data_IF_375192674966
#
_entry.id   IF_375192674966
#
_cell.length_a   1.000
_cell.length_b   1.000
_cell.length_c   1.000
_cell.angle_alpha   90.00
_cell.angle_beta   90.00
_cell.angle_gamma   90.00
#
_symmetry.space_group_name_H-M   'P 1'
#
loop_
_entity.id
_entity.type
_entity.pdbx_description
1 polymer ?
#
# COMPACT_ATOMS: atom_id res chain seq x y z
N UNK A 1 -12.82 10.12 1.32
CA UNK A 1 -11.42 10.47 1.23
C UNK A 1 -11.03 10.27 3.28
N UNK A 2 -10.10 9.21 3.07
CA UNK A 2 -9.62 8.88 3.87
C UNK A 2 -8.12 9.34 4.26
N UNK A 3 -7.79 10.07 5.61
CA UNK A 3 -6.42 10.03 5.45
C UNK A 3 -5.43 8.86 6.30
N UNK A 4 -4.54 9.05 6.29
CA UNK A 4 -3.60 8.16 7.29
C UNK A 4 -2.36 8.80 7.41
N UNK A 5 -2.24 8.49 8.68
CA UNK A 5 -0.68 8.80 10.02
C UNK A 5 -0.39 7.30 10.32
N UNK A 6 0.73 7.57 10.25
CA UNK A 6 1.30 6.46 10.86
C UNK A 6 2.13 6.50 12.10
N UNK A 7 2.05 6.20 13.49
CA UNK A 7 2.82 5.84 14.42
C UNK A 7 4.17 5.46 14.44
N UNK A 8 4.95 5.72 15.32
CA UNK A 8 6.38 4.97 15.18
C UNK A 8 5.82 3.09 15.88
N UNK A 9 6.65 1.96 14.82
CA UNK A 9 6.22 0.98 15.00
C UNK A 9 5.13 -0.06 14.71
N UNK A 10 3.75 1.26 13.94
CA UNK A 10 2.65 0.67 13.57
C UNK A 10 2.68 0.97 12.12
N UNK A 11 1.64 0.62 11.33
CA UNK A 11 1.27 1.49 10.00
C UNK A 11 1.33 -0.23 9.17
N UNK A 12 1.87 -1.33 9.59
CA UNK A 12 2.14 -2.97 8.81
C UNK A 12 0.72 -3.08 8.36
N UNK A 13 0.54 -2.87 6.90
CA UNK A 13 -0.61 -3.87 7.00
C UNK A 13 -0.24 -5.29 5.81
N UNK A 14 -0.98 -6.42 5.95
CA UNK A 14 -0.92 -7.42 5.21
C UNK A 14 -1.56 -6.59 3.77
N UNK A 15 -0.61 -7.55 3.17
CA UNK A 15 -0.72 -7.47 1.43
C UNK A 15 -2.92 -7.60 1.42
N UNK A 16 -3.05 -6.78 0.49
CA UNK A 16 -4.96 -6.75 -0.08
C UNK A 16 -5.24 -6.35 -0.74
N UNK A 17 -6.27 -6.34 -1.53
CA UNK A 17 -6.74 -5.61 -2.44
C UNK A 17 -8.12 -4.88 -1.72
N UNK A 18 -8.25 -3.49 -2.24
CA UNK A 18 -9.03 -2.63 -1.83
C UNK A 18 -10.63 -3.27 -2.44
N UNK A 19 -10.59 -3.45 -3.49
CA UNK A 19 -11.43 -4.09 -4.31
C UNK A 19 -11.63 -5.77 -3.72
N UNK A 20 -12.48 -5.82 -3.19
CA UNK A 20 -13.11 -7.18 -2.24
C UNK A 20 -13.23 -8.93 -3.46
N UNK A 21 -13.83 -8.36 -4.30
CA UNK A 21 -14.33 -9.77 -5.20
C UNK A 21 -13.03 -9.99 -6.20
N UNK A 22 -13.29 -11.60 -6.44
CA UNK A 22 -12.21 -11.89 -7.72
C UNK A 22 -12.67 -11.03 -8.86
N UNK A 23 -11.70 -10.87 -9.66
CA UNK A 23 -11.14 -10.06 -10.96
C UNK A 23 -12.07 -11.10 -12.24
N UNK A 24 -12.65 -9.69 -12.10
CA UNK A 24 -14.19 -10.49 -13.28
C UNK A 24 -13.80 -9.88 -14.69
N UNK A 25 -12.42 -9.38 -14.74
CA UNK A 25 -11.73 -9.11 -16.31
C UNK A 25 -12.24 -7.69 -16.37
N UNK A 26 -12.72 -7.10 -15.42
CA UNK A 26 -12.97 -5.11 -15.10
C UNK A 26 -12.23 -4.37 -14.12
N UNK A 27 -12.01 -3.67 -13.95
CA UNK A 27 -11.40 -2.67 -12.96
C UNK A 27 -12.31 -1.57 -12.43
N UNK A 28 -12.67 -1.71 -11.24
CA UNK A 28 -13.74 -1.05 -11.31
C UNK A 28 -13.58 -0.05 -10.08
N UNK A 29 -13.03 -0.06 -9.44
CA UNK A 29 -11.89 0.81 -8.29
C UNK A 29 -10.56 2.20 -8.88
N UNK A 30 -10.35 3.11 -8.37
CA UNK A 30 -9.01 3.79 -8.62
C UNK A 30 -9.42 4.30 -7.09
N UNK A 31 -7.50 4.61 -7.01
CA UNK A 31 -7.33 5.17 -5.63
C UNK A 31 -6.17 6.50 -6.61
N UNK A 32 -6.32 7.64 -5.75
CA UNK A 32 -5.59 8.49 -5.86
C UNK A 32 -4.69 8.62 -4.40
N UNK A 33 -3.53 8.64 -4.20
CA UNK A 33 -3.03 8.91 -2.81
C UNK A 33 -1.96 9.95 -2.78
N UNK A 34 -2.18 11.19 -1.73
CA UNK A 34 -1.46 12.18 -2.30
C UNK A 34 -0.87 12.29 -1.24
N UNK A 35 0.98 12.05 -1.39
CA UNK A 35 1.78 12.40 0.02
C UNK A 35 2.06 13.38 0.27
N UNK A 36 1.54 13.60 1.42
CA UNK A 36 1.52 14.81 2.41
C UNK A 36 3.19 15.03 2.86
N UNK A 37 4.05 13.95 3.18
CA UNK A 37 5.02 13.88 2.81
C UNK A 37 5.97 12.84 2.49
N UNK A 38 7.22 12.54 2.65
CA UNK A 38 8.05 11.62 1.63
C UNK A 38 7.50 10.16 2.29
N UNK A 39 7.75 9.45 1.15
CA UNK A 39 7.39 7.97 1.28
C UNK A 39 9.11 7.96 0.79
N UNK A 40 9.86 7.21 2.08
CA UNK A 40 11.07 6.34 1.74
C UNK A 40 11.04 5.13 2.57
N UNK A 41 11.72 3.59 2.41
CA UNK A 41 11.83 3.09 2.29
C UNK A 41 11.32 2.15 3.98
N UNK A 42 11.91 3.42 4.96
CA UNK A 42 11.54 3.16 6.26
C UNK A 42 10.65 3.99 7.29
N UNK A 43 9.60 4.83 6.49
CA UNK A 43 8.81 5.92 7.03
C UNK A 43 7.36 5.23 6.79
N UNK A 44 6.99 4.36 6.61
CA UNK A 44 5.45 3.61 6.68
C UNK A 44 4.99 3.96 4.93
N UNK A 45 6.23 3.58 4.08
CA UNK A 45 5.28 3.86 2.65
C UNK A 45 4.87 2.41 2.27
N UNK A 46 3.87 2.84 1.29
CA UNK A 46 2.82 1.38 0.49
C UNK A 46 4.16 0.72 -0.07
N UNK A 47 3.83 -0.81 0.15
CA UNK A 47 4.46 -1.44 -0.65
C UNK A 47 3.32 -2.10 -1.81
N UNK A 48 3.75 -2.64 -2.57
CA UNK A 48 3.13 -3.18 -3.81
C UNK A 48 3.47 -4.33 -4.42
N UNK A 49 2.76 -5.40 -4.96
CA UNK A 49 3.09 -6.88 -5.53
C UNK A 49 2.93 -6.35 -7.23
N UNK A 50 4.10 -6.01 -8.10
CA UNK A 50 3.42 -5.22 -9.52
C UNK A 50 2.86 -6.73 -10.22
N UNK A 51 1.77 -6.32 -11.11
CA UNK A 51 1.25 -6.97 -12.04
C UNK A 51 -0.13 -7.45 -11.25
N UNK A 52 -0.33 -7.51 -10.21
CA UNK A 52 -1.32 -8.46 -9.37
C UNK A 52 -2.43 -7.62 -9.56
N UNK A 53 -2.54 -6.81 -10.29
CA UNK A 53 -3.95 -6.01 -10.48
C UNK A 53 -5.09 -7.14 -11.62
N UNK A 54 -4.71 -7.96 -12.09
CA UNK A 54 -5.02 -8.75 -12.83
C UNK A 54 -5.47 -10.47 -11.84
N UNK A 55 -5.19 -10.19 -10.89
CA UNK A 55 -5.37 -11.55 -9.97
C UNK A 55 -6.97 -11.10 -8.95
N UNK A 56 -6.76 -12.53 -8.75
CA UNK A 56 -7.86 -12.41 -7.54
C UNK A 56 -7.49 -11.65 -6.02
N UNK A 57 -7.95 -11.28 -5.39
CA UNK A 57 -7.60 -10.50 -4.00
C UNK A 57 -6.53 -11.97 -3.41
N UNK A 58 -5.49 -11.86 -2.49
CA UNK A 58 -4.49 -12.35 -1.95
C UNK A 58 -5.35 -12.98 -0.76
N UNK A 59 -5.32 -14.39 -0.49
CA UNK A 59 -5.66 -15.42 0.70
C UNK A 59 -4.83 -15.15 1.92
N UNK A 60 -4.27 -13.86 2.15
CA UNK A 60 -3.34 -13.93 2.94
C UNK A 60 -3.52 -14.02 5.09
N UNK A 61 -3.91 -15.66 5.45
CA UNK A 61 -4.14 -15.11 6.79
C UNK A 61 -2.68 -14.68 7.93
N UNK A 62 -2.12 -15.18 7.64
CA UNK A 62 -0.37 -14.91 8.08
C UNK A 62 -0.24 -13.24 8.05
N UNK A 63 -0.08 -12.55 8.77
CA UNK A 63 0.02 -10.88 8.51
C UNK A 63 1.58 -10.56 8.01
N UNK A 64 2.87 -11.89 8.33
CA UNK A 64 3.91 -11.59 8.38
C UNK A 64 4.92 -12.44 7.28
N UNK A 65 3.27 -12.74 5.87
CA UNK A 65 3.58 -13.56 4.96
C UNK A 65 4.30 -12.06 3.79
N UNK A 66 5.49 -12.16 3.66
CA UNK A 66 5.95 -11.33 2.97
C UNK A 66 6.42 -12.03 1.31
N UNK A 67 5.64 -11.01 0.02
CA UNK A 67 5.59 -11.37 -1.15
C UNK A 67 7.22 -11.43 -1.37
N UNK A 68 7.88 -11.92 -1.86
CA UNK A 68 9.15 -12.17 -2.58
C UNK A 68 9.51 -10.91 -3.79
N UNK A 69 8.49 -10.41 -4.62
CA UNK A 69 8.34 -9.69 -5.73
C UNK A 69 7.55 -8.26 -4.59
N UNK A 70 7.32 -8.08 -3.36
CA UNK A 70 7.04 -7.38 -2.75
C UNK A 70 7.85 -5.60 -3.22
N UNK A 71 7.43 -4.73 -3.00
CA UNK A 71 8.39 -3.63 -3.52
C UNK A 71 7.67 -2.16 -2.98
N UNK A 72 8.53 -1.24 -2.35
CA UNK A 72 7.60 -0.12 -1.49
C UNK A 72 8.23 0.66 -2.63
N UNK A 73 7.20 1.40 -2.36
CA UNK A 73 6.74 2.52 -3.42
C UNK A 73 7.63 4.10 -2.62
N UNK A 74 8.66 4.53 -3.18
CA UNK A 74 9.14 5.62 -2.41
C UNK A 74 9.16 6.93 -2.99
N UNK A 75 8.64 7.75 -3.26
CA UNK A 75 8.56 8.97 -3.72
C UNK A 75 8.71 10.50 -3.10
N UNK A 76 9.11 11.58 -3.00
CA UNK A 76 9.05 12.94 -1.92
C UNK A 76 7.53 13.78 -1.89
N UNK A 77 7.36 14.13 -0.98
CA UNK A 77 6.33 15.19 -0.86
C UNK A 77 5.57 15.97 -1.83
N UNK A 78 4.03 15.90 -1.86
CA UNK A 78 3.46 16.70 -3.08
C UNK A 78 3.33 15.57 -4.27
N UNK A 79 4.05 14.45 -4.53
CA UNK A 79 3.72 13.08 -5.12
C UNK A 79 2.37 12.78 -5.28
N UNK A 80 1.67 12.29 -6.18
CA UNK A 80 0.70 11.45 -6.72
C UNK A 80 0.55 10.01 -6.30
N UNK A 81 -0.15 9.23 -5.82
CA UNK A 81 0.39 7.96 -6.86
C UNK A 81 -0.71 7.64 -7.11
N UNK A 82 -1.36 7.13 -8.35
CA UNK A 82 -2.06 6.72 -9.16
C UNK A 82 -2.45 4.77 -8.96
N UNK A 83 -3.09 4.16 -8.52
CA UNK A 83 -3.39 2.91 -7.91
C UNK A 83 -4.39 2.25 -8.50
N UNK A 84 -4.40 1.29 -9.10
CA UNK A 84 -5.72 0.51 -9.69
C UNK A 84 -5.92 -0.43 -7.80
N UNK A 85 -7.68 -0.71 -7.74
CA UNK A 85 -8.12 -0.96 -6.78
C UNK A 85 -7.66 -2.35 -6.64
N UNK A 86 -7.45 -3.30 -7.71
CA UNK A 86 -7.32 -4.91 -7.42
C UNK A 86 -5.43 -5.06 -7.42
N UNK A 87 -4.97 -3.93 -7.32
CA UNK A 87 -3.41 -3.89 -7.11
C UNK A 87 -3.13 -4.31 -5.41
N UNK A 88 -2.69 -5.48 -5.28
CA UNK A 88 -2.17 -6.25 -3.63
C UNK A 88 -1.30 -5.47 -3.21
N UNK A 89 -1.83 -4.52 -2.30
CA UNK A 89 -0.99 -3.64 -1.82
C UNK A 89 -1.03 -3.55 0.03
N UNK A 90 -0.60 -2.96 0.87
CA UNK A 90 -0.23 -2.88 2.04
C UNK A 90 0.47 -1.45 2.54
N UNK A 91 0.74 -1.50 3.74
CA UNK A 91 1.69 -0.50 4.22
C UNK A 91 2.66 -1.03 5.19
N UNK A 92 3.78 -0.32 5.26
CA UNK A 92 4.77 -0.67 5.64
C UNK A 92 5.05 -0.53 7.01
N UNK A 93 5.73 -0.56 8.18
CA UNK A 93 5.99 0.08 9.24
C UNK A 93 6.85 1.04 9.17
N UNK A 94 6.61 2.11 10.35
CA UNK A 94 7.57 3.05 10.44
C UNK A 94 8.34 2.63 11.53
N UNK A 95 9.59 3.08 11.06
CA UNK A 95 10.79 3.49 11.97
C UNK A 95 10.86 4.45 12.83
N UNK A 96 10.30 5.71 12.35
CA UNK A 96 10.89 7.12 12.56
C UNK A 96 9.57 7.45 13.68
N UNK A 97 10.38 8.09 14.86
CA UNK A 97 9.31 8.65 15.97
C UNK A 97 9.03 10.08 15.43
N UNK A 98 9.09 10.23 14.13
CA UNK A 98 8.13 11.80 13.71
C UNK A 98 6.86 11.40 13.05
N UNK A 99 5.88 11.81 13.12
CA UNK A 99 4.48 11.84 12.33
C UNK A 99 5.16 13.79 11.59
N UNK A 100 5.75 13.15 10.51
CA UNK A 100 6.57 14.69 9.77
C UNK A 100 5.44 15.44 9.24
N UNK A 101 4.72 15.75 9.69
CA UNK A 101 2.85 16.70 8.87
C UNK A 101 1.82 16.76 9.62
#
# INVERSE_FOLDING_TARGET
>A
MNARDVSKGNGYQRLHADWKQDYDQRFHVFNSIWLLDDFTEDNGCIRVVPSTHQLNPPELTDPNDIHPEEQSVVAPKGSVILMNAHLWHGGQKTSTDNPEG
#
